data_IF_558136423183
#
_entry.id   IF_558136423183
#
_cell.length_a   1.000
_cell.length_b   1.000
_cell.length_c   1.000
_cell.angle_alpha   90.00
_cell.angle_beta   90.00
_cell.angle_gamma   90.00
#
_symmetry.space_group_name_H-M   'P 1'
#
loop_
_entity.id
_entity.type
_entity.pdbx_description
1 polymer ?
#
# COMPACT_ATOMS: atom_id res chain seq x y z
N UNK A 1 -30.14 3.84 -5.36
CA UNK A 1 -28.93 3.93 -6.27
C UNK A 1 -28.93 5.32 -6.33
N UNK A 2 -27.51 5.73 -6.10
CA UNK A 2 -26.79 6.86 -6.26
C UNK A 2 -25.41 6.97 -5.16
N UNK A 3 -24.99 5.64 -4.92
CA UNK A 3 -23.71 5.81 -4.63
C UNK A 3 -22.66 6.18 -5.70
N UNK A 4 -22.87 7.62 -6.24
CA UNK A 4 -21.77 7.86 -7.41
C UNK A 4 -20.40 7.97 -6.62
N UNK A 5 -19.72 6.85 -6.01
CA UNK A 5 -18.54 6.38 -5.54
C UNK A 5 -17.70 7.18 -6.29
N UNK A 6 -17.20 8.82 -5.26
CA UNK A 6 -16.33 9.81 -5.74
C UNK A 6 -15.07 8.93 -5.38
N UNK A 7 -14.56 7.87 -5.73
CA UNK A 7 -13.44 7.52 -6.35
C UNK A 7 -12.73 8.29 -6.93
N UNK A 8 -12.03 9.34 -6.62
CA UNK A 8 -10.92 9.60 -7.22
C UNK A 8 -9.46 9.02 -7.64
N UNK A 9 -9.18 7.44 -7.01
CA UNK A 9 -9.04 6.92 -7.71
C UNK A 9 -8.99 6.02 -8.92
N UNK A 10 -8.45 6.43 -10.07
CA UNK A 10 -8.29 6.03 -11.38
C UNK A 10 -8.35 4.53 -11.84
N UNK A 11 -8.66 4.11 -12.75
CA UNK A 11 -7.94 2.73 -13.23
C UNK A 11 -7.26 2.08 -12.41
N UNK A 12 -7.51 0.49 -11.44
CA UNK A 12 -6.41 -0.04 -11.66
C UNK A 12 -5.87 -1.06 -12.50
N UNK A 13 -4.56 -0.54 -12.59
CA UNK A 13 -3.78 -1.32 -13.77
C UNK A 13 -2.84 -2.50 -13.04
N UNK A 14 -1.95 -3.30 -14.15
CA UNK A 14 -1.37 -3.81 -13.53
C UNK A 14 -0.24 -3.10 -13.36
N UNK A 15 0.69 -3.61 -12.76
CA UNK A 15 2.26 -3.10 -12.35
C UNK A 15 3.10 -3.05 -13.52
N UNK A 16 3.89 -1.67 -13.67
CA UNK A 16 4.57 -1.52 -14.36
C UNK A 16 6.35 -1.82 -13.69
N UNK A 17 7.27 -1.78 -14.42
CA UNK A 17 8.47 -2.33 -13.95
C UNK A 17 9.04 -0.59 -12.97
N UNK A 18 8.19 0.33 -13.88
CA UNK A 18 8.00 1.59 -13.18
C UNK A 18 7.86 1.94 -11.95
N UNK A 19 6.43 1.27 -11.64
CA UNK A 19 5.85 1.18 -10.07
C UNK A 19 6.74 0.60 -9.25
N UNK A 20 7.04 -1.04 -10.12
CA UNK A 20 8.08 -1.76 -9.49
C UNK A 20 9.04 -1.24 -8.49
N UNK A 21 10.01 -0.46 -9.33
CA UNK A 21 11.21 0.48 -9.05
C UNK A 21 10.85 1.43 -7.91
N UNK A 22 9.90 1.93 -8.02
CA UNK A 22 9.27 2.98 -7.28
C UNK A 22 9.12 2.46 -5.95
N UNK A 23 8.24 1.65 -5.52
CA UNK A 23 7.68 0.64 -4.41
C UNK A 23 9.59 -0.47 -3.70
N UNK A 24 9.91 -0.18 -5.00
CA UNK A 24 11.74 -0.78 -4.46
C UNK A 24 12.70 0.61 -3.83
N UNK A 25 12.05 1.49 -3.78
CA UNK A 25 12.90 2.51 -3.49
C UNK A 25 13.21 2.60 -1.76
N UNK A 26 14.28 3.00 -0.92
CA UNK A 26 14.47 2.66 0.39
C UNK A 26 13.92 3.56 1.06
N UNK A 27 13.08 4.82 0.88
CA UNK A 27 12.37 5.62 0.79
C UNK A 27 10.67 5.13 1.42
N UNK A 28 10.45 4.51 0.06
CA UNK A 28 8.81 4.38 0.20
C UNK A 28 8.79 2.62 1.50
N UNK A 29 10.08 1.61 0.68
CA UNK A 29 10.18 0.51 1.18
C UNK A 29 10.16 0.50 3.10
N UNK A 30 11.47 1.31 3.31
CA UNK A 30 11.90 1.20 4.63
C UNK A 30 10.22 1.86 5.77
N UNK A 31 9.89 2.91 4.38
CA UNK A 31 8.57 3.42 5.51
C UNK A 31 7.26 2.85 5.63
N UNK A 32 7.29 2.27 4.78
CA UNK A 32 6.14 1.07 4.69
C UNK A 32 6.21 -0.13 5.64
N UNK A 33 7.72 -0.98 5.70
CA UNK A 33 7.80 -1.77 6.45
C UNK A 33 8.18 -1.01 7.78
N UNK A 34 8.65 -0.29 8.20
CA UNK A 34 8.60 1.00 9.62
C UNK A 34 6.75 1.09 9.87
N UNK A 35 6.09 1.20 8.79
CA UNK A 35 4.36 1.61 9.17
C UNK A 35 4.02 0.50 9.63
N UNK A 36 4.21 -0.75 9.13
CA UNK A 36 3.51 -2.14 9.01
C UNK A 36 4.22 -3.07 10.58
N UNK A 37 5.01 -2.67 10.79
CA UNK A 37 5.14 -3.02 11.83
C UNK A 37 5.14 -2.30 13.31
N UNK A 38 4.76 -0.84 13.16
CA UNK A 38 4.24 0.11 13.93
C UNK A 38 2.75 -0.21 14.52
N UNK A 39 2.04 -0.76 13.56
CA UNK A 39 0.95 -0.99 13.48
C UNK A 39 0.77 -2.59 13.78
N UNK A 40 1.32 -3.61 13.55
CA UNK A 40 1.85 -4.34 14.15
C UNK A 40 1.66 -4.69 15.68
N UNK A 41 3.01 -3.40 16.04
CA UNK A 41 3.02 -3.49 17.90
C UNK A 41 2.08 -2.62 18.63
N UNK A 42 1.04 -2.15 17.39
CA UNK A 42 -0.21 -1.63 18.03
C UNK A 42 -1.10 -2.60 18.14
N UNK A 43 -1.38 -4.13 18.50
CA UNK A 43 -2.17 -5.27 18.53
C UNK A 43 -2.85 -5.43 17.13
N UNK A 44 -2.87 -4.47 16.10
CA UNK A 44 -3.97 -4.13 15.38
C UNK A 44 -3.41 -5.94 14.20
N UNK A 45 -2.25 -6.51 13.82
CA UNK A 45 -2.14 -7.74 13.12
C UNK A 45 -1.93 -8.75 14.01
N UNK A 46 -2.93 -9.84 14.22
CA UNK A 46 -2.61 -10.74 15.11
C UNK A 46 -1.40 -11.99 14.79
N UNK A 47 -0.33 -11.53 13.44
CA UNK A 47 0.35 -12.74 13.27
C UNK A 47 1.97 -12.10 13.03
N UNK A 48 2.37 -11.29 13.14
CA UNK A 48 3.41 -10.77 12.46
C UNK A 48 4.84 -10.48 13.48
N UNK A 49 4.94 -11.81 13.15
CA UNK A 49 6.47 -11.85 14.15
C UNK A 49 7.58 -10.99 13.73
N UNK A 50 8.68 -10.61 14.80
CA UNK A 50 10.06 -9.77 13.92
C UNK A 50 10.91 -10.53 12.90
N UNK A 51 10.66 -11.60 12.75
CA UNK A 51 11.50 -12.44 12.00
C UNK A 51 10.99 -12.60 10.44
N UNK A 52 9.78 -12.25 10.62
CA UNK A 52 9.25 -12.00 9.35
C UNK A 52 9.84 -10.63 8.56
N UNK A 53 10.32 -10.13 8.86
CA UNK A 53 11.02 -8.53 8.07
C UNK A 53 11.68 -8.68 7.26
N UNK A 54 12.54 -9.28 7.21
CA UNK A 54 13.94 -9.68 6.70
C UNK A 54 13.24 -10.43 5.60
N UNK A 55 12.24 -11.27 5.32
CA UNK A 55 11.75 -12.44 4.39
C UNK A 55 10.94 -11.07 3.67
N UNK A 56 9.81 -10.71 4.62
CA UNK A 56 9.25 -9.04 3.25
C UNK A 56 9.98 -8.19 2.60
N UNK A 57 11.38 -8.28 2.80
CA UNK A 57 11.75 -6.77 2.20
C UNK A 57 12.31 -7.89 0.86
N UNK A 58 12.24 -9.68 1.12
CA UNK A 58 12.75 -10.15 0.15
C UNK A 58 11.68 -10.26 -1.17
N UNK A 59 10.64 -10.38 -0.47
CA UNK A 59 9.29 -11.02 -1.72
C UNK A 59 8.56 -10.20 -1.77
N UNK A 60 9.12 -8.61 -1.82
CA UNK A 60 8.86 -7.49 -2.08
C UNK A 60 7.85 -6.81 -3.37
N UNK A 61 6.41 -7.23 -4.27
CA UNK A 61 6.50 -7.35 -5.50
C UNK A 61 4.90 -6.19 -5.50
N UNK A 62 5.00 -5.36 -6.48
CA UNK A 62 3.97 -4.70 -6.59
C UNK A 62 3.49 -5.48 -8.29
N UNK A 63 2.03 -6.01 -8.02
CA UNK A 63 1.10 -6.97 -8.72
C UNK A 63 0.33 -5.80 -9.24
N UNK A 64 -0.74 -4.70 -8.59
CA UNK A 64 -1.51 -3.65 -9.48
C UNK A 64 -1.35 -2.32 -8.77
N UNK A 65 -1.45 -1.21 -9.44
CA UNK A 65 -1.38 -0.09 -8.97
C UNK A 65 -2.80 0.88 -9.45
N UNK A 66 -3.05 1.89 -9.02
CA UNK A 66 -3.92 2.91 -9.46
C UNK A 66 -3.36 4.66 -9.13
N UNK A 67 -3.86 5.40 -9.82
CA UNK A 67 -3.14 6.81 -9.67
C UNK A 67 -4.69 7.80 -9.89
N UNK A 68 -4.74 8.55 -8.59
CA UNK A 68 -5.05 9.93 -8.25
C UNK A 68 -4.63 11.02 -8.65
N UNK A 69 -5.48 12.17 -9.10
CA UNK A 69 -4.86 12.96 -9.45
C UNK A 69 -5.35 14.02 -8.21
N UNK A 70 -4.61 14.37 -7.55
CA UNK A 70 -4.57 15.14 -6.60
C UNK A 70 -4.06 16.71 -6.90
N UNK A 71 -4.73 17.42 -5.94
CA UNK A 71 -4.52 19.00 -5.91
C UNK A 71 -3.12 19.69 -5.75
N UNK A 72 -1.83 18.49 -5.42
CA UNK A 72 -0.40 19.20 -5.08
C UNK A 72 0.44 17.95 -6.08
N UNK A 73 0.04 17.31 -6.76
CA UNK A 73 0.65 16.00 -7.32
C UNK A 73 -0.38 14.48 -7.54
N UNK A 74 0.73 13.52 -7.61
CA UNK A 74 -0.56 12.08 -8.22
C UNK A 74 -0.38 11.49 -6.60
N UNK A 75 -1.27 11.02 -6.12
CA UNK A 75 -1.36 10.04 -5.18
C UNK A 75 -1.28 8.18 -6.20
N UNK A 76 -0.15 7.87 -5.96
CA UNK A 76 -0.39 6.26 -6.16
C UNK A 76 -0.69 5.15 -5.01
N UNK A 77 -1.56 3.98 -5.22
CA UNK A 77 -2.15 3.60 -4.76
C UNK A 77 -1.82 1.60 -5.32
N UNK A 78 -0.99 1.27 -4.34
CA UNK A 78 -0.05 -0.08 -5.09
C UNK A 78 -0.48 -1.62 -3.83
N UNK A 79 -1.01 -2.30 -4.51
CA UNK A 79 -0.84 -3.33 -4.23
C UNK A 79 0.74 -4.09 -4.27
N UNK A 80 1.02 -4.49 -2.87
CA UNK A 80 2.26 -5.10 -2.76
C UNK A 80 2.22 -6.72 -1.67
N UNK A 81 2.59 -7.79 -2.94
CA UNK A 81 2.69 -8.76 -2.07
C UNK A 81 4.35 -8.48 -1.31
N UNK A 82 4.20 -8.94 -0.49
CA UNK A 82 5.31 -9.45 0.59
C UNK A 82 5.46 -10.75 1.16
N UNK A 83 4.95 -11.45 0.31
CA UNK A 83 5.15 -12.75 0.27
C UNK A 83 4.74 -14.24 1.21
N UNK A 84 4.51 -15.00 1.07
CA UNK A 84 3.55 -15.97 1.95
C UNK A 84 2.21 -15.81 1.05
N UNK A 85 1.51 -15.35 0.48
CA UNK A 85 0.73 -15.10 0.08
C UNK A 85 -0.36 -13.64 0.64
N UNK A 86 0.82 -12.97 1.23
CA UNK A 86 -0.01 -11.95 1.92
C UNK A 86 0.50 -10.55 1.20
N UNK A 87 -0.82 -9.56 1.09
CA UNK A 87 -0.59 -8.08 0.23
C UNK A 87 -0.68 -7.18 1.23
N UNK A 88 -0.18 -5.94 1.04
CA UNK A 88 -0.41 -5.03 1.68
C UNK A 88 -0.70 -3.53 0.74
N UNK A 89 -1.68 -3.07 0.97
CA UNK A 89 -2.04 -1.87 -0.11
C UNK A 89 -1.41 -0.33 0.67
N UNK A 90 -0.38 0.27 -0.12
CA UNK A 90 0.29 1.19 0.18
C UNK A 90 -0.50 2.18 -0.55
N UNK A 91 -0.29 3.77 -0.06
CA UNK A 91 -0.40 4.94 -0.86
C UNK A 91 1.43 5.53 -0.84
N UNK A 92 0.97 6.47 -1.68
CA UNK A 92 2.76 7.37 -2.38
C UNK A 92 1.78 8.56 -2.96
N UNK A 93 2.64 9.55 -2.58
CA UNK A 93 1.81 10.73 -2.70
C UNK A 93 3.57 11.46 -4.03
N UNK A 94 3.44 11.40 -5.10
CA UNK A 94 4.44 12.41 -5.97
C UNK A 94 3.92 13.64 -5.74
N UNK A 95 5.33 14.53 -5.76
CA UNK A 95 4.69 16.08 -5.27
C UNK A 95 5.00 16.38 -7.02
N UNK A 96 3.18 17.24 -7.50
CA UNK A 96 4.31 18.07 -8.66
C UNK A 96 5.48 18.97 -8.93
N UNK A 97 5.78 19.13 -7.82
CA UNK A 97 7.17 20.54 -8.19
C UNK A 97 8.33 19.79 -8.16
N UNK A 98 8.37 18.39 -7.45
CA UNK A 98 9.34 17.77 -7.39
C UNK A 98 9.37 16.04 -7.73
N UNK A 99 10.07 15.46 -8.32
CA UNK A 99 10.34 14.34 -8.07
C UNK A 99 10.52 13.49 -6.94
N UNK A 100 9.61 14.15 -6.22
CA UNK A 100 9.47 13.09 -4.95
C UNK A 100 8.54 12.34 -4.14
N UNK A 101 8.99 10.91 -3.93
CA UNK A 101 7.84 10.18 -3.79
C UNK A 101 8.03 9.72 -2.24
N UNK A 102 7.22 10.41 -1.37
CA UNK A 102 6.90 10.09 -0.24
C UNK A 102 6.07 8.92 0.32
N UNK A 103 6.27 8.29 0.96
CA UNK A 103 4.84 7.13 1.48
C UNK A 103 4.27 7.91 1.91
N UNK A 104 2.88 7.85 2.09
CA UNK A 104 1.61 8.56 2.76
C UNK A 104 1.30 7.41 3.75
N UNK A 105 0.93 6.34 3.74
CA UNK A 105 -0.52 5.51 4.61
C UNK A 105 0.18 4.33 3.96
N UNK A 106 -0.33 3.15 4.76
CA UNK A 106 -0.72 1.82 4.11
C UNK A 106 -2.47 1.74 4.67
N UNK A 107 -3.23 1.08 3.99
CA UNK A 107 -4.62 0.64 3.85
C UNK A 107 -4.78 0.20 5.12
N UNK A 108 -5.85 0.71 6.22
CA UNK A 108 -6.14 0.05 7.29
C UNK A 108 -7.58 -0.51 7.05
N UNK A 109 -7.85 -1.76 7.20
CA UNK A 109 -9.27 -2.44 6.76
C UNK A 109 -9.72 -2.65 8.14
N UNK A 110 -10.90 -3.27 8.53
CA UNK A 110 -11.65 -3.82 9.49
C UNK A 110 -11.98 -5.07 9.12
N UNK A 111 -11.50 -5.93 9.46
CA UNK A 111 -11.99 -7.75 9.40
C UNK A 111 -12.17 -8.51 10.60
N UNK A 112 -13.61 -8.79 10.93
CA UNK A 112 -14.31 -9.72 12.07
C UNK A 112 -13.68 -8.68 13.06
N UNK A 113 -14.09 -7.42 13.24
CA UNK A 113 -13.96 -6.45 14.28
C UNK A 113 -12.67 -6.22 14.80
N UNK A 114 -11.94 -6.66 13.67
CA UNK A 114 -10.04 -5.98 14.25
C UNK A 114 -9.62 -5.53 13.27
N UNK A 115 -8.48 -4.60 13.22
CA UNK A 115 -8.28 -3.90 12.20
C UNK A 115 -6.93 -4.10 11.52
N UNK A 116 -6.93 -4.45 10.31
CA UNK A 116 -5.94 -5.27 9.78
C UNK A 116 -5.38 -4.27 8.76
N UNK A 117 -4.08 -4.65 8.55
CA UNK A 117 -3.58 -4.18 7.10
C UNK A 117 -2.66 -5.16 6.18
N UNK A 118 -3.00 -6.27 6.23
CA UNK A 118 -2.81 -7.17 5.58
C UNK A 118 -3.70 -7.95 4.59
N UNK A 119 -3.95 -7.84 3.40
CA UNK A 119 -4.88 -8.11 2.63
C UNK A 119 -4.57 -9.81 1.98
N UNK A 120 -5.28 -10.34 1.14
CA UNK A 120 -5.42 -11.28 0.30
C UNK A 120 -5.47 -11.47 -1.32
N UNK A 121 -4.94 -12.15 -1.97
CA UNK A 121 -4.29 -11.97 -3.43
C UNK A 121 -6.14 -11.41 -4.42
N UNK A 122 -7.52 -12.35 -3.49
CA UNK A 122 -8.52 -11.67 -4.05
C UNK A 122 -9.11 -10.59 -3.66
N UNK A 123 -8.04 -9.90 -2.81
CA UNK A 123 -8.77 -8.22 -2.39
C UNK A 123 -8.36 -7.35 -3.04
N UNK A 124 -9.58 -6.37 -3.77
CA UNK A 124 -9.20 -5.97 -4.86
C UNK A 124 -8.39 -4.61 -3.94
N UNK A 125 -7.50 -3.68 -4.81
CA UNK A 125 -7.29 -2.62 -4.74
C UNK A 125 -8.06 -1.73 -4.75
N UNK A 126 -8.48 -1.29 -3.78
CA UNK A 126 -9.48 -0.37 -3.54
C UNK A 126 -9.26 1.21 -2.65
N UNK A 127 -9.85 2.19 -3.55
CA UNK A 127 -9.48 3.67 -2.62
C UNK A 127 -9.41 3.48 -1.31
N UNK A 128 -8.14 4.72 -0.85
CA UNK A 128 -8.49 4.47 0.78
C UNK A 128 -7.80 5.84 1.55
N UNK A 129 -8.47 6.81 2.14
CA UNK A 129 -7.82 7.90 2.51
C UNK A 129 -7.59 8.56 3.90
N UNK A 130 -7.80 6.94 5.13
CA UNK A 130 -7.24 7.17 6.45
C UNK A 130 -6.16 6.42 6.57
#
# INVERSE_FOLDING_TARGET
>A
MSDEDNSAMGPVMDATPEIQALAERPEIKEAAVHALHKKHHENKIHHFTEKNREKQLTDWQVTQYAEEQAAYGINYFMNVSIGDGLFIHIRVHRREDCDKYDFYSLHETFKDDVATCIFTEDDPLTYFNY
#
